data_IF_605397295998
#
_entry.id   IF_605397295998
#
_cell.length_a   1.000
_cell.length_b   1.000
_cell.length_c   1.000
_cell.angle_alpha   90.00
_cell.angle_beta   90.00
_cell.angle_gamma   90.00
#
_symmetry.space_group_name_H-M   'P 1'
#
loop_
_entity.id
_entity.type
_entity.pdbx_description
1 polymer ?
#
# COMPACT_ATOMS: atom_id res chain seq x y z
N UNK A 1 11.75 13.46 10.52
CA UNK A 1 10.98 12.45 9.61
C UNK A 1 10.89 11.45 10.65
N UNK A 2 9.78 11.39 10.91
CA UNK A 2 9.63 10.60 12.20
C UNK A 2 9.35 8.76 11.34
N UNK A 3 10.32 8.20 11.57
CA UNK A 3 10.38 6.67 11.42
C UNK A 3 8.97 6.14 12.33
N UNK A 4 8.37 5.44 11.32
CA UNK A 4 7.03 4.54 11.79
C UNK A 4 7.75 3.64 12.42
N UNK A 5 7.79 3.52 13.33
CA UNK A 5 7.57 2.51 14.85
C UNK A 5 6.08 1.84 14.76
N UNK A 6 6.70 0.40 14.11
CA UNK A 6 6.20 -0.45 13.64
C UNK A 6 5.85 -1.30 15.16
N UNK A 7 4.16 -1.53 15.53
CA UNK A 7 3.91 -2.41 16.22
C UNK A 7 2.83 -3.58 15.82
N UNK A 8 3.25 -4.76 15.55
CA UNK A 8 2.55 -5.99 15.17
C UNK A 8 1.41 -6.54 16.22
N UNK A 9 -0.30 -5.46 15.73
CA UNK A 9 -0.94 -5.58 15.73
C UNK A 9 -1.69 -6.17 14.71
N UNK A 10 -1.16 -7.88 14.74
CA UNK A 10 -2.47 -8.96 13.97
C UNK A 10 -3.87 -8.52 14.34
N UNK A 11 -4.58 -7.83 13.48
CA UNK A 11 -6.03 -8.55 13.47
C UNK A 11 -6.55 -9.74 12.62
N UNK A 12 -6.76 -10.61 13.63
CA UNK A 12 -7.71 -11.65 12.91
C UNK A 12 -8.50 -11.23 12.06
N UNK A 13 -8.68 -11.33 10.47
CA UNK A 13 -9.98 -10.93 9.79
C UNK A 13 -10.39 -12.46 10.36
N UNK A 14 -11.93 -12.33 10.31
CA UNK A 14 -13.19 -13.42 10.71
C UNK A 14 -13.36 -13.94 9.19
N UNK A 15 -13.57 -15.76 8.90
CA UNK A 15 -13.08 -16.21 7.64
C UNK A 15 -14.71 -16.43 7.12
N UNK A 16 -15.36 -16.36 8.52
CA UNK A 16 -16.71 -16.04 7.92
C UNK A 16 -17.14 -15.49 7.62
N UNK A 17 -16.67 -14.32 7.46
CA UNK A 17 -16.74 -12.61 7.59
C UNK A 17 -17.41 -12.25 5.62
N UNK A 18 -18.42 -12.41 5.54
CA UNK A 18 -18.45 -12.00 3.49
C UNK A 18 -18.33 -10.80 3.54
N UNK A 19 -16.67 -10.18 2.97
CA UNK A 19 -16.67 -9.35 2.01
C UNK A 19 -16.99 -8.91 1.36
N UNK A 20 -17.70 -7.63 0.78
CA UNK A 20 -18.66 -7.53 -0.74
C UNK A 20 -17.53 -6.98 -1.34
N UNK A 21 -17.53 -7.74 -2.89
CA UNK A 21 -16.48 -7.44 -3.94
C UNK A 21 -17.53 -6.04 -4.57
N UNK A 22 -16.46 -4.87 -4.45
CA UNK A 22 -17.45 -3.23 -4.89
C UNK A 22 -17.10 -2.75 -6.46
N UNK A 23 -18.41 -2.87 -7.21
CA UNK A 23 -18.02 -2.28 -8.15
C UNK A 23 -17.06 -1.15 -8.68
N UNK A 24 -16.31 -1.43 -9.74
CA UNK A 24 -15.39 -0.01 -10.15
C UNK A 24 -16.49 1.47 -9.80
N UNK A 25 -17.65 1.41 -9.95
CA UNK A 25 -18.22 2.76 -9.56
C UNK A 25 -18.18 3.36 -7.86
N UNK A 26 -18.99 2.27 -7.21
CA UNK A 26 -18.96 2.37 -5.93
C UNK A 26 -17.23 2.63 -5.47
N UNK A 27 -16.36 2.65 -5.77
CA UNK A 27 -14.97 2.59 -5.37
C UNK A 27 -14.76 3.85 -5.85
N UNK A 28 -14.90 4.21 -7.12
CA UNK A 28 -15.07 5.63 -7.34
C UNK A 28 -15.25 6.71 -6.66
N UNK A 29 -17.02 6.69 -5.95
CA UNK A 29 -17.38 7.13 -4.80
C UNK A 29 -16.79 7.26 -4.02
N UNK A 30 -16.43 6.26 -3.18
CA UNK A 30 -15.52 5.92 -1.95
C UNK A 30 -14.42 7.22 -1.93
N UNK A 31 -13.28 6.88 -3.17
CA UNK A 31 -12.39 7.64 -3.15
C UNK A 31 -12.54 9.26 -3.30
N UNK A 32 -13.82 9.50 -4.32
CA UNK A 32 -14.20 10.98 -3.97
C UNK A 32 -14.42 11.50 -2.85
N UNK A 33 -15.36 11.03 -1.99
CA UNK A 33 -15.45 11.22 -0.94
C UNK A 33 -14.47 11.12 -0.17
N UNK A 34 -13.42 10.47 0.16
CA UNK A 34 -11.93 9.89 1.22
C UNK A 34 -10.99 11.73 1.00
N UNK A 35 -11.40 12.06 -0.80
CA UNK A 35 -10.23 13.34 -1.17
C UNK A 35 -11.04 14.79 -0.10
N UNK A 36 -11.92 14.58 0.28
CA UNK A 36 -12.55 15.50 0.70
C UNK A 36 -12.20 15.20 2.47
N UNK A 37 -11.66 14.50 2.69
CA UNK A 37 -11.39 14.04 4.39
C UNK A 37 -9.44 14.06 4.25
N UNK A 38 -8.79 13.63 3.21
CA UNK A 38 -7.53 13.33 3.56
C UNK A 38 -6.71 13.32 2.08
N UNK A 39 -5.78 14.44 2.17
CA UNK A 39 -5.01 14.63 1.19
C UNK A 39 -4.80 13.33 0.04
N UNK A 40 -4.63 13.41 -1.27
CA UNK A 40 -4.36 12.10 -2.15
C UNK A 40 -2.83 11.55 -1.87
N UNK A 41 -2.26 12.89 -1.13
CA UNK A 41 -0.36 12.13 -0.79
C UNK A 41 -0.54 11.03 0.51
N UNK A 42 -1.29 11.63 1.39
CA UNK A 42 -1.91 11.08 2.98
C UNK A 42 -2.28 9.16 1.77
N UNK A 43 -3.14 9.51 1.54
CA UNK A 43 -3.90 8.50 0.96
C UNK A 43 -2.93 6.97 0.38
N UNK A 44 -2.51 7.91 -0.59
CA UNK A 44 -1.11 7.22 -1.30
C UNK A 44 0.13 6.73 -0.76
N UNK A 45 0.43 7.29 0.75
CA UNK A 45 1.18 7.05 1.70
C UNK A 45 1.05 5.90 2.38
N UNK A 46 -0.36 6.17 3.01
CA UNK A 46 -1.39 4.78 3.71
C UNK A 46 -1.71 3.67 2.52
N UNK A 47 -1.57 3.79 1.45
CA UNK A 47 -1.79 2.53 0.64
C UNK A 47 -0.45 2.01 -0.04
N UNK A 48 0.28 2.18 -0.25
CA UNK A 48 1.77 2.08 -0.42
C UNK A 48 2.28 1.28 1.11
N UNK A 49 2.38 2.05 2.03
CA UNK A 49 2.81 1.05 3.44
C UNK A 49 1.98 -0.18 3.71
N UNK A 50 0.74 -0.55 3.13
CA UNK A 50 -0.35 -1.29 3.67
C UNK A 50 0.29 -2.57 2.51
N UNK A 51 0.72 -2.04 1.04
CA UNK A 51 1.64 -2.99 0.12
C UNK A 51 2.88 -3.87 0.41
N UNK A 52 3.71 -2.56 0.78
CA UNK A 52 5.01 -2.81 1.43
C UNK A 52 4.57 -4.07 2.78
N UNK A 53 3.95 -3.89 3.40
CA UNK A 53 3.79 -4.88 4.63
C UNK A 53 3.22 -5.77 4.05
N UNK A 54 2.37 -6.23 3.74
CA UNK A 54 1.72 -7.03 2.82
C UNK A 54 3.35 -7.89 2.14
N UNK A 55 3.29 -7.73 1.17
CA UNK A 55 4.96 -8.00 0.85
C UNK A 55 5.87 -8.73 1.57
N UNK A 56 6.52 -7.61 2.54
CA UNK A 56 7.36 -8.34 3.32
C UNK A 56 6.69 -9.47 4.77
N UNK A 57 5.38 -9.58 4.88
CA UNK A 57 5.04 -10.72 5.43
C UNK A 57 4.65 -12.02 4.35
N UNK A 58 4.10 -11.64 3.18
CA UNK A 58 4.40 -12.57 2.27
C UNK A 58 5.65 -13.23 1.92
N UNK A 59 6.49 -12.47 1.39
CA UNK A 59 8.05 -13.24 0.95
C UNK A 59 9.14 -12.76 1.81
N UNK A 60 8.90 -13.30 2.77
CA UNK A 60 9.95 -13.05 4.32
C UNK A 60 11.33 -13.07 3.78
N UNK A 61 11.88 -13.92 2.65
CA UNK A 61 12.73 -14.19 1.86
C UNK A 61 13.39 -13.66 0.83
N UNK A 62 12.56 -12.65 0.61
CA UNK A 62 12.68 -11.60 -0.54
C UNK A 62 13.88 -10.79 -0.53
N UNK A 63 15.26 -10.73 -1.35
CA UNK A 63 15.65 -9.36 -1.34
C UNK A 63 15.25 -8.84 -2.24
N UNK A 64 15.01 -8.73 -3.44
CA UNK A 64 14.73 -7.94 -4.58
C UNK A 64 13.48 -7.74 -4.98
N UNK A 65 13.06 -6.59 -5.27
CA UNK A 65 11.73 -6.32 -5.56
C UNK A 65 11.69 -5.23 -6.77
N UNK A 66 10.92 -5.56 -7.83
CA UNK A 66 10.42 -4.63 -8.82
C UNK A 66 9.25 -4.22 -8.62
N UNK A 67 9.54 -2.65 -9.01
CA UNK A 67 7.98 -2.03 -9.04
C UNK A 67 7.57 -1.47 -10.80
N UNK A 68 6.50 -1.52 -11.27
CA UNK A 68 6.16 -1.16 -12.17
C UNK A 68 5.37 -0.20 -11.78
N UNK A 69 5.35 1.44 -11.93
CA UNK A 69 4.31 2.35 -11.47
C UNK A 69 3.90 3.01 -12.48
N UNK A 70 3.00 2.89 -13.16
CA UNK A 70 2.36 3.79 -13.88
C UNK A 70 1.55 5.32 -13.58
N UNK A 71 1.20 6.01 -14.26
CA UNK A 71 1.28 7.52 -13.96
C UNK A 71 -0.04 8.38 -13.18
N UNK A 72 -0.80 7.08 -12.59
CA UNK A 72 -1.73 7.48 -11.84
C UNK A 72 -1.51 7.15 -10.35
N UNK A 73 -2.83 7.30 -9.74
CA UNK A 73 -2.55 7.46 -8.08
C UNK A 73 -2.06 5.71 -7.56
N UNK A 74 -2.35 4.65 -8.22
CA UNK A 74 -1.32 3.33 -7.87
C UNK A 74 -0.13 3.78 -8.28
N UNK A 75 0.52 4.41 -8.96
CA UNK A 75 1.86 4.13 -9.18
C UNK A 75 2.60 5.18 -8.18
N UNK A 76 1.71 5.96 -7.56
CA UNK A 76 2.15 6.59 -6.17
C UNK A 76 2.27 5.90 -5.20
N UNK A 77 1.08 4.88 -5.23
CA UNK A 77 1.41 4.33 -4.48
C UNK A 77 2.70 3.36 -4.06
N UNK A 78 2.47 2.65 -5.53
CA UNK A 78 3.94 1.63 -5.81
C UNK A 78 5.36 2.68 -5.70
N UNK A 79 5.22 3.67 -5.91
CA UNK A 79 6.50 4.52 -5.56
C UNK A 79 6.65 4.88 -3.74
N UNK A 80 5.40 4.99 -2.84
CA UNK A 80 5.55 4.94 -1.35
C UNK A 80 6.05 3.57 -1.02
N UNK A 81 5.16 2.72 -1.51
CA UNK A 81 5.70 1.33 -1.54
C UNK A 81 7.28 1.02 -1.64
N UNK A 82 7.82 1.19 -2.84
CA UNK A 82 9.04 1.15 -3.25
C UNK A 82 10.01 1.53 -2.30
N UNK A 83 9.75 3.19 -1.59
CA UNK A 83 10.70 3.85 -1.09
C UNK A 83 10.79 2.94 0.42
N UNK A 84 9.37 2.35 1.15
CA UNK A 84 9.59 1.97 2.42
C UNK A 84 10.27 0.40 2.35
N UNK A 85 9.79 -0.26 1.53
CA UNK A 85 10.39 -1.55 1.13
C UNK A 85 12.21 -1.46 0.93
N UNK A 86 12.73 -0.06 -0.06
CA UNK A 86 14.26 0.25 0.25
C UNK A 86 14.31 0.37 1.81
N UNK A 87 13.57 1.18 2.35
CA UNK A 87 14.26 1.01 4.01
C UNK A 87 14.17 0.26 4.66
N UNK A 88 13.68 -0.77 4.81
CA UNK A 88 13.67 -1.87 4.80
C UNK A 88 14.99 -3.16 4.87
N UNK A 89 15.50 -2.39 3.69
CA UNK A 89 16.55 -3.37 3.66
C UNK A 89 16.79 -3.52 1.91
N UNK A 90 15.79 -3.64 1.50
CA UNK A 90 15.39 -4.71 -0.11
C UNK A 90 16.05 -3.46 -1.01
N UNK A 91 16.60 -4.26 -2.30
CA UNK A 91 17.19 -3.95 -3.55
C UNK A 91 15.70 -3.67 -4.55
N UNK A 92 15.56 -2.71 -4.26
CA UNK A 92 14.10 -2.30 -4.94
C UNK A 92 14.65 -1.19 -6.29
N UNK A 93 14.42 -2.06 -7.49
CA UNK A 93 13.98 -1.11 -8.86
C UNK A 93 12.73 -0.78 -9.65
N UNK A 94 12.45 0.20 -9.61
CA UNK A 94 11.33 1.07 -10.27
C UNK A 94 11.38 0.92 -11.60
N UNK A 95 9.90 1.01 -12.54
CA UNK A 95 9.75 1.34 -13.50
C UNK A 95 8.66 1.98 -13.81
N UNK A 96 9.05 3.06 -14.84
CA UNK A 96 7.49 4.37 -14.86
C UNK A 96 6.90 4.08 -16.23
#
# INVERSE_FOLDING_TARGET
MEAIRWSPSVTLVDPQHEWRLWTASHTRQVEQASRALESEESLMKRAGSSVARWLIALAPAARRVHVWAGPGGNGGDGLYAAALLRQHGLQVQVTL
#
